data_IF_039019257920
#
_entry.id   IF_039019257920
#
_cell.length_a   1.000
_cell.length_b   1.000
_cell.length_c   1.000
_cell.angle_alpha   90.00
_cell.angle_beta   90.00
_cell.angle_gamma   90.00
#
_symmetry.space_group_name_H-M   'P 1'
#
loop_
_entity.id
_entity.type
_entity.pdbx_description
1 polymer ?
#
# COMPACT_ATOMS: atom_id res chain seq x y z
N UNK A 1 15.04 -6.24 -18.72
CA UNK A 1 15.26 -5.65 -18.15
C UNK A 1 14.11 -4.46 -17.23
N UNK A 2 13.26 -4.21 -17.70
CA UNK A 2 12.47 -2.88 -17.39
C UNK A 2 11.25 -3.63 -16.54
N UNK A 3 10.92 -4.95 -16.82
CA UNK A 3 10.23 -5.76 -15.45
C UNK A 3 10.80 -5.96 -13.87
N UNK A 4 12.46 -6.34 -14.42
CA UNK A 4 13.58 -6.29 -13.05
C UNK A 4 13.14 -5.09 -12.13
N UNK A 5 12.94 -3.87 -12.53
CA UNK A 5 13.20 -2.48 -12.41
C UNK A 5 11.58 -2.49 -11.35
N UNK A 6 10.70 -2.52 -12.25
CA UNK A 6 9.08 -2.53 -11.57
C UNK A 6 9.27 -3.41 -10.64
N UNK A 7 9.38 -4.54 -10.04
CA UNK A 7 9.64 -5.54 -9.21
C UNK A 7 10.17 -4.97 -8.31
N UNK A 8 11.59 -4.09 -8.19
CA UNK A 8 12.44 -4.12 -7.45
C UNK A 8 11.74 -3.08 -6.69
N UNK A 9 10.98 -2.07 -7.45
CA UNK A 9 10.19 -0.78 -6.57
C UNK A 9 9.06 -1.16 -5.71
N UNK A 10 8.33 -1.89 -6.65
CA UNK A 10 7.01 -2.71 -5.73
C UNK A 10 7.56 -3.25 -4.19
N UNK A 11 8.88 -4.10 -4.75
CA UNK A 11 9.50 -4.66 -3.56
C UNK A 11 9.73 -3.90 -2.27
N UNK A 12 10.36 -2.85 -2.61
CA UNK A 12 11.07 -1.37 -1.59
C UNK A 12 9.31 -1.00 -1.18
N UNK A 13 8.34 -0.52 -2.19
CA UNK A 13 7.01 -0.02 -1.16
C UNK A 13 6.48 -1.17 -0.37
N UNK A 14 6.81 -2.67 -1.06
CA UNK A 14 6.30 -3.64 0.02
C UNK A 14 7.19 -3.67 1.73
N UNK A 15 8.31 -3.33 1.39
CA UNK A 15 9.16 -3.45 2.74
C UNK A 15 9.02 -1.69 3.32
N UNK A 16 8.43 -1.05 2.69
CA UNK A 16 8.07 0.56 3.67
C UNK A 16 6.39 0.10 4.24
N UNK A 17 5.63 -0.62 4.12
CA UNK A 17 4.55 -1.28 4.13
C UNK A 17 4.97 -2.23 5.28
N UNK A 18 5.90 -2.97 5.70
CA UNK A 18 6.26 -3.87 5.97
C UNK A 18 6.98 -2.65 7.72
N UNK A 19 7.57 -2.12 7.46
CA UNK A 19 8.27 -1.00 7.90
C UNK A 19 7.35 -0.31 8.71
N UNK A 20 6.04 0.08 8.48
CA UNK A 20 4.90 1.20 8.94
C UNK A 20 4.06 0.16 9.55
N UNK A 21 4.06 -1.16 9.30
CA UNK A 21 3.10 -2.43 10.29
C UNK A 21 3.85 -2.72 11.02
N UNK A 22 5.40 -2.60 11.15
CA UNK A 22 5.83 -2.89 12.21
C UNK A 22 5.73 -1.85 13.67
N UNK A 23 5.58 -0.51 12.95
CA UNK A 23 5.33 0.75 13.44
C UNK A 23 4.01 1.28 14.47
N UNK A 24 3.55 0.73 13.31
CA UNK A 24 2.04 1.43 13.84
C UNK A 24 1.02 0.49 13.62
N UNK A 25 1.18 -0.66 13.72
CA UNK A 25 0.33 -1.51 13.53
C UNK A 25 -0.20 -1.94 12.52
N UNK A 26 -1.14 -3.38 11.85
CA UNK A 26 -2.18 -3.93 10.74
C UNK A 26 -3.25 -3.19 10.36
N UNK A 27 -3.53 -2.47 11.16
CA UNK A 27 -4.93 -1.71 11.31
C UNK A 27 -4.94 -0.22 10.87
N UNK A 28 -3.41 0.37 10.91
CA UNK A 28 -3.61 2.04 9.97
C UNK A 28 -3.12 1.29 8.85
N UNK A 29 -2.34 0.13 8.33
CA UNK A 29 -2.02 -0.22 7.12
C UNK A 29 -3.51 -0.24 6.03
N UNK A 30 -4.16 -1.34 7.02
CA UNK A 30 -5.15 -1.24 5.95
C UNK A 30 -6.43 -0.25 5.71
N UNK A 31 -6.68 0.62 6.82
CA UNK A 31 -6.92 1.53 6.33
C UNK A 31 -6.37 2.89 5.83
N UNK A 32 -5.15 2.97 5.35
CA UNK A 32 -4.21 4.03 4.46
C UNK A 32 -4.54 3.07 3.10
N UNK A 33 -4.37 1.68 2.67
CA UNK A 33 -4.31 0.97 1.76
C UNK A 33 -5.80 1.44 1.15
N UNK A 34 -6.75 1.18 1.84
CA UNK A 34 -8.16 1.26 1.39
C UNK A 34 -8.77 2.40 1.23
N UNK A 35 -8.19 3.62 1.75
CA UNK A 35 -8.35 4.91 1.40
C UNK A 35 -7.75 5.71 0.24
N UNK A 36 -6.11 4.57 0.08
CA UNK A 36 -5.49 5.16 -1.36
C UNK A 36 -6.26 4.43 -2.49
N UNK A 37 -6.44 2.78 -2.80
CA UNK A 37 -7.63 2.39 -3.52
C UNK A 37 -8.49 3.01 -3.79
N UNK A 38 -9.35 3.65 -2.89
CA UNK A 38 -10.20 4.58 -3.19
C UNK A 38 -10.10 5.92 -4.08
N UNK A 39 -8.76 6.58 -3.90
CA UNK A 39 -8.67 8.12 -4.45
C UNK A 39 -8.00 7.23 -5.68
N UNK A 40 -7.44 6.33 -5.76
CA UNK A 40 -7.09 5.65 -7.44
C UNK A 40 -8.79 5.00 -7.83
N UNK A 41 -9.85 5.18 -7.51
CA UNK A 41 -11.13 4.68 -8.18
C UNK A 41 -10.81 3.08 -8.21
N UNK A 42 -10.16 2.55 -7.62
CA UNK A 42 -9.58 1.07 -7.78
C UNK A 42 -10.72 -0.22 -6.77
N UNK A 43 -11.47 1.11 -5.80
CA UNK A 43 -12.26 0.23 -5.02
C UNK A 43 -11.76 -1.44 -4.10
N UNK A 44 -10.46 -1.65 -3.53
CA UNK A 44 -10.26 -2.44 -3.54
C UNK A 44 -10.69 -3.50 -2.62
N UNK A 45 -11.56 -4.80 -2.59
CA UNK A 45 -11.74 -5.67 -1.26
C UNK A 45 -10.62 -6.49 0.10
N UNK A 46 -10.22 -5.21 0.71
CA UNK A 46 -9.30 -5.22 1.47
C UNK A 46 -9.96 -5.74 2.69
N UNK A 47 -9.02 -6.60 3.77
CA UNK A 47 -9.33 -6.63 5.12
C UNK A 47 -9.86 -5.69 5.69
N UNK A 48 -11.11 -5.47 6.73
CA UNK A 48 -11.32 -4.32 7.55
C UNK A 48 -10.62 -4.20 8.62
N UNK A 49 -9.66 -2.88 9.37
CA UNK A 49 -9.94 -2.84 10.37
C UNK A 49 -10.51 -3.36 11.48
N UNK A 50 -10.03 -3.40 12.82
CA UNK A 50 -11.19 -3.76 13.92
C UNK A 50 -12.04 -3.30 14.29
N UNK A 51 -13.26 -3.31 14.45
CA UNK A 51 -14.09 -2.71 15.34
C UNK A 51 -14.23 -1.89 15.91
N UNK A 52 -12.81 -1.99 16.78
CA UNK A 52 -12.69 -1.27 18.09
C UNK A 52 -11.43 0.10 17.69
N UNK A 53 -11.00 -0.43 16.37
CA UNK A 53 -9.63 0.18 15.83
C UNK A 53 -10.38 1.98 15.78
N UNK A 54 -9.65 2.96 16.18
CA UNK A 54 -10.00 4.12 16.53
C UNK A 54 -8.50 4.94 16.38
N UNK A 55 -7.97 5.42 14.90
CA UNK A 55 -6.76 5.96 14.57
C UNK A 55 -6.88 7.01 15.21
N UNK A 56 -5.47 7.45 15.39
CA UNK A 56 -5.04 8.83 15.60
C UNK A 56 -4.67 9.26 14.59
N UNK A 57 -5.38 10.38 13.98
CA UNK A 57 -5.80 10.75 12.79
C UNK A 57 -4.06 11.20 12.16
N UNK A 58 -3.59 12.21 12.94
CA UNK A 58 -2.09 12.18 12.60
C UNK A 58 -1.45 11.37 11.97
N UNK A 59 -1.23 10.32 13.12
CA UNK A 59 -0.39 8.73 12.64
C UNK A 59 -0.87 8.40 11.29
N UNK A 60 -2.52 8.17 10.95
CA UNK A 60 -2.95 7.58 9.84
C UNK A 60 -2.56 8.58 8.69
N UNK A 61 -2.29 9.91 8.44
CA UNK A 61 -2.35 10.72 7.61
C UNK A 61 -0.73 10.66 7.29
N UNK A 62 0.08 10.15 8.18
CA UNK A 62 1.61 10.17 8.11
C UNK A 62 1.69 8.81 7.58
N UNK A 63 1.21 7.84 7.77
CA UNK A 63 0.88 6.46 6.90
C UNK A 63 0.70 6.51 5.72
N UNK A 64 -0.84 7.12 5.39
CA UNK A 64 -1.02 7.42 3.99
C UNK A 64 -0.37 8.20 3.41
N UNK A 65 0.34 9.30 3.37
CA UNK A 65 1.66 9.91 3.02
C UNK A 65 2.55 9.42 2.34
N UNK A 66 3.59 8.64 3.52
CA UNK A 66 4.66 7.66 3.04
C UNK A 66 4.26 6.66 1.81
N UNK A 67 2.68 5.67 2.18
CA UNK A 67 2.62 4.63 0.74
C UNK A 67 2.34 5.24 -0.14
N UNK A 68 1.39 6.55 -0.18
CA UNK A 68 0.89 7.20 -1.56
C UNK A 68 1.91 7.91 -2.34
N UNK A 69 3.33 8.39 -1.87
CA UNK A 69 4.61 9.40 -2.65
C UNK A 69 5.55 7.89 -3.04
N UNK A 70 5.21 6.92 -2.19
CA UNK A 70 5.75 5.31 -2.89
C UNK A 70 5.21 5.12 -4.23
N UNK A 71 4.05 4.77 -4.06
CA UNK A 71 2.94 4.34 -4.61
C UNK A 71 2.72 5.46 -6.24
N UNK A 72 2.96 7.00 -6.00
CA UNK A 72 3.14 7.61 -7.13
C UNK A 72 4.33 7.40 -7.75
N UNK A 73 5.59 7.51 -7.54
CA UNK A 73 6.79 7.12 -7.32
C UNK A 73 6.98 6.61 -8.73
N UNK A 74 6.63 5.10 -7.98
CA UNK A 74 5.94 3.96 -8.89
C UNK A 74 5.66 4.13 -10.17
N UNK A 75 4.15 4.75 -10.09
CA UNK A 75 3.59 4.89 -11.21
C UNK A 75 4.07 5.76 -12.42
N UNK A 76 4.61 7.48 -11.83
CA UNK A 76 5.57 8.48 -12.68
C UNK A 76 6.26 7.40 -13.74
N UNK A 77 7.17 6.68 -12.54
CA UNK A 77 8.70 6.47 -13.32
C UNK A 77 7.61 5.70 -14.48
N UNK A 78 7.30 4.71 -14.18
CA UNK A 78 6.65 3.80 -15.40
C UNK A 78 4.82 4.08 -16.26
N UNK A 79 5.17 5.05 -16.49
CA UNK A 79 3.09 5.37 -16.91
C UNK A 79 2.61 4.94 -18.11
N UNK A 80 3.50 4.09 -18.89
CA UNK A 80 3.81 3.55 -20.10
C UNK A 80 3.41 1.83 -19.96
N UNK A 81 3.82 1.67 -18.51
CA UNK A 81 4.24 -0.04 -18.55
C UNK A 81 3.60 -0.75 -17.43
N UNK A 82 2.98 0.34 -16.16
CA UNK A 82 1.89 -0.27 -15.26
C UNK A 82 1.26 0.40 -14.44
N UNK A 83 0.15 0.09 -14.28
CA UNK A 83 -1.43 0.72 -13.50
C UNK A 83 -1.74 0.72 -12.06
N UNK A 84 -2.25 1.89 -11.62
CA UNK A 84 -1.95 1.37 -9.93
C UNK A 84 -3.14 0.11 -10.05
N UNK A 85 -3.98 -0.42 -10.52
CA UNK A 85 -4.42 -1.80 -10.27
C UNK A 85 -3.28 -3.00 -10.41
N UNK A 86 -2.68 -3.09 -10.93
CA UNK A 86 -1.16 -4.12 -10.79
C UNK A 86 -0.19 -3.95 -9.66
N UNK A 87 0.36 -2.68 -9.77
CA UNK A 87 0.63 -2.33 -8.30
C UNK A 87 -0.21 -2.52 -6.77
N UNK A 88 -1.43 -2.57 -6.77
CA UNK A 88 -2.15 -3.07 -5.37
C UNK A 88 -2.13 -4.30 -5.27
N UNK A 89 -2.80 -4.68 -6.66
CA UNK A 89 -2.93 -6.73 -6.83
C UNK A 89 -1.28 -7.36 -6.04
N UNK A 90 -0.15 -6.70 -6.32
CA UNK A 90 1.02 -7.72 -6.02
C UNK A 90 1.07 -6.96 -4.24
N UNK A 91 0.73 -5.69 -3.62
CA UNK A 91 0.69 -5.49 -2.52
C UNK A 91 -0.30 -6.39 -1.96
N UNK A 92 -1.32 -6.41 -2.56
CA UNK A 92 -2.43 -7.64 -1.90
C UNK A 92 -1.88 -8.66 -1.48
N UNK A 93 -1.08 -9.52 -3.14
CA UNK A 93 -0.73 -10.68 -2.51
C UNK A 93 0.03 -10.94 -1.24
N UNK A 94 1.37 -9.75 -1.06
CA UNK A 94 1.98 -9.49 0.08
C UNK A 94 1.27 -10.11 1.32
N UNK A 95 0.53 -8.65 1.23
CA UNK A 95 -0.53 -8.58 2.23
C UNK A 95 -1.56 -9.93 3.19
N UNK A 96 -1.70 -10.64 1.90
CA UNK A 96 -2.03 -11.88 2.39
C UNK A 96 -1.53 -13.23 2.11
N UNK A 97 0.01 -13.13 2.29
CA UNK A 97 0.83 -14.29 2.57
C UNK A 97 1.26 -13.56 3.81
N UNK A 98 1.04 -12.16 4.38
CA UNK A 98 0.75 -12.76 6.06
C UNK A 98 -0.26 -13.31 6.98
N UNK A 99 -0.70 -14.20 6.57
CA UNK A 99 -1.80 -14.97 7.17
C UNK A 99 -1.49 -16.54 7.10
N UNK A 100 0.40 -16.63 7.59
CA UNK A 100 0.39 -18.38 8.84
C UNK A 100 0.77 -17.11 9.63
#
# INVERSE_FOLDING_TARGET
>A
MKSLKINKQIESLCRLIDELEAEYGRDYILRALKIISNRQMLFLNLPEPKPDFLPILKVLEIVIGEIEEAFYNILEENLSEVNGKEIFDELIKRLQRLKI
#
